data_IF_360054848797
#
_entry.id   IF_360054848797
#
_cell.length_a   1.000
_cell.length_b   1.000
_cell.length_c   1.000
_cell.angle_alpha   90.00
_cell.angle_beta   90.00
_cell.angle_gamma   90.00
#
_symmetry.space_group_name_H-M   'P 1'
#
loop_
_entity.id
_entity.type
_entity.pdbx_description
1 polymer ?
#
# COMPACT_ATOMS: atom_id res chain seq x y z
N UNK A 1 6.47 25.00 16.03
CA UNK A 1 5.16 25.94 15.77
C UNK A 1 3.79 25.07 16.26
N UNK A 2 3.35 25.90 16.63
CA UNK A 2 1.64 25.70 16.58
C UNK A 2 1.05 26.20 15.47
N UNK A 3 0.64 25.31 15.08
CA UNK A 3 -0.73 25.72 13.70
C UNK A 3 -2.27 26.12 14.16
N UNK A 4 -2.70 26.68 13.95
CA UNK A 4 -4.11 27.47 14.30
C UNK A 4 -5.10 26.12 14.23
N UNK A 5 -5.08 25.36 13.05
CA UNK A 5 -5.34 24.19 12.67
C UNK A 5 -5.11 23.22 12.04
N UNK A 6 -5.82 21.98 11.80
CA UNK A 6 -4.83 20.48 11.16
C UNK A 6 -4.93 21.19 9.68
N UNK A 7 -5.46 21.73 8.99
CA UNK A 7 -5.49 22.30 7.61
C UNK A 7 -4.83 23.22 7.71
N UNK A 8 -3.86 24.12 8.08
CA UNK A 8 -2.93 25.40 8.26
C UNK A 8 -1.55 24.18 8.12
N UNK A 9 -1.75 23.41 9.42
CA UNK A 9 -0.48 22.25 9.60
C UNK A 9 -0.47 21.58 8.12
N UNK A 10 -1.63 20.79 7.60
CA UNK A 10 -1.24 20.20 6.24
C UNK A 10 -1.25 21.19 5.15
N UNK A 11 -1.49 22.60 5.14
CA UNK A 11 -1.32 23.34 4.13
C UNK A 11 0.96 23.57 4.02
N UNK A 12 0.72 23.66 5.34
CA UNK A 12 2.05 24.07 5.45
C UNK A 12 3.62 22.89 5.64
N UNK A 13 2.63 21.46 5.51
CA UNK A 13 3.93 20.48 4.89
C UNK A 13 3.48 20.43 3.44
N UNK A 14 2.78 20.71 2.63
CA UNK A 14 2.56 20.69 1.30
C UNK A 14 3.50 21.44 0.99
N UNK A 15 3.46 22.33 1.61
CA UNK A 15 4.78 23.90 0.85
C UNK A 15 6.02 23.26 1.01
N UNK A 16 6.40 22.77 2.29
CA UNK A 16 7.93 22.39 2.39
C UNK A 16 7.95 21.26 1.76
N UNK A 17 6.80 20.27 1.45
CA UNK A 17 7.49 18.73 0.75
C UNK A 17 7.27 19.50 -0.73
N UNK A 18 6.53 19.91 -1.43
CA UNK A 18 6.46 20.85 -2.84
C UNK A 18 8.11 21.51 -2.38
N UNK A 19 8.43 22.06 -1.84
CA UNK A 19 10.11 22.86 -2.09
C UNK A 19 11.18 21.46 -2.12
N UNK A 20 11.08 20.57 -1.19
CA UNK A 20 12.16 19.90 -1.17
C UNK A 20 12.29 18.80 -2.02
N UNK A 21 11.01 18.39 -3.09
CA UNK A 21 10.77 17.65 -4.08
C UNK A 21 11.05 18.40 -5.29
N UNK A 22 11.04 19.69 -5.28
CA UNK A 22 11.45 20.76 -6.55
C UNK A 22 12.75 20.98 -6.44
N UNK A 23 13.07 21.30 -5.15
CA UNK A 23 15.13 21.45 -4.90
C UNK A 23 16.17 19.61 -5.32
N UNK A 24 15.22 18.96 -4.80
CA UNK A 24 16.20 17.76 -4.10
C UNK A 24 15.60 16.45 -4.58
N UNK A 25 14.56 16.84 -6.15
CA UNK A 25 13.90 15.72 -6.18
C UNK A 25 14.53 14.54 -7.21
N UNK A 26 15.58 14.31 -7.10
CA UNK A 26 16.38 13.53 -7.67
C UNK A 26 17.28 12.53 -6.36
N UNK A 27 17.05 13.12 -5.37
CA UNK A 27 17.98 12.69 -4.04
C UNK A 27 17.30 11.79 -3.48
N UNK A 28 17.74 11.41 -2.39
CA UNK A 28 16.86 10.52 -1.37
C UNK A 28 15.81 11.04 -0.80
N UNK A 29 16.18 12.15 -0.03
CA UNK A 29 15.43 13.25 0.36
C UNK A 29 14.47 13.63 -0.31
N UNK A 30 14.10 14.21 -1.49
CA UNK A 30 13.39 14.62 -2.69
C UNK A 30 12.11 13.70 -3.08
N UNK A 31 12.81 12.24 -3.02
CA UNK A 31 12.29 10.69 -3.19
C UNK A 31 10.82 10.68 -2.13
N UNK A 32 11.61 11.00 -0.62
CA UNK A 32 10.38 10.51 0.57
C UNK A 32 9.71 11.79 0.13
N UNK A 33 9.65 13.03 0.03
CA UNK A 33 9.10 14.08 0.14
C UNK A 33 7.48 13.51 -0.86
N UNK A 34 7.65 13.00 -1.94
CA UNK A 34 6.60 12.76 -2.89
C UNK A 34 5.94 11.25 -1.89
N UNK A 35 6.29 10.54 -1.33
CA UNK A 35 5.59 10.26 -0.50
C UNK A 35 5.04 11.06 0.57
N UNK A 36 4.95 11.37 1.20
CA UNK A 36 4.17 12.50 1.99
C UNK A 36 3.47 13.45 1.47
N UNK A 37 3.74 13.47 -0.15
CA UNK A 37 2.84 14.42 -0.85
C UNK A 37 1.86 13.82 -1.35
N UNK A 38 2.14 12.42 -1.41
CA UNK A 38 0.65 11.88 -2.04
C UNK A 38 -0.33 11.50 -0.96
N UNK A 39 0.65 11.09 0.72
CA UNK A 39 -0.61 10.99 1.24
C UNK A 39 -1.36 12.38 1.83
N UNK A 40 -0.78 13.66 1.79
CA UNK A 40 -1.45 14.98 1.74
C UNK A 40 -2.70 15.02 1.02
N UNK A 41 -2.58 14.59 -0.66
CA UNK A 41 -3.38 14.28 -1.87
C UNK A 41 -4.65 13.13 -1.73
N UNK A 42 -3.94 12.18 -0.63
CA UNK A 42 -5.22 11.28 -0.39
C UNK A 42 -6.54 11.92 0.48
N UNK A 43 -5.61 12.59 1.36
CA UNK A 43 -6.01 13.98 2.67
C UNK A 43 -7.02 14.86 1.96
N UNK A 44 -6.44 15.48 0.87
CA UNK A 44 -7.49 16.44 0.37
C UNK A 44 -8.13 15.47 -1.08
N UNK A 45 -8.98 14.34 -0.58
CA UNK A 45 -9.79 13.77 -1.73
C UNK A 45 -8.92 13.96 -3.19
N UNK A 46 -7.64 14.39 -3.88
CA UNK A 46 -7.13 14.22 -4.56
C UNK A 46 -5.84 12.60 -4.91
N UNK A 47 -7.08 11.69 -5.54
CA UNK A 47 -6.67 10.58 -5.56
C UNK A 47 -5.88 10.36 -7.12
N UNK A 48 -6.05 11.04 -8.17
CA UNK A 48 -5.27 10.81 -8.74
C UNK A 48 -3.55 11.55 -9.12
N UNK A 49 -3.61 12.72 -8.20
CA UNK A 49 -1.96 13.23 -7.72
C UNK A 49 -1.45 12.23 -6.85
N UNK A 50 -2.19 11.89 -5.96
CA UNK A 50 -1.24 10.51 -4.86
C UNK A 50 -1.35 9.22 -5.71
N UNK A 51 -1.73 8.98 -6.70
CA UNK A 51 -1.05 8.11 -7.91
C UNK A 51 0.00 8.21 -8.13
N UNK A 52 0.15 9.14 -9.33
CA UNK A 52 1.21 10.26 -9.61
C UNK A 52 2.85 10.27 -8.90
N UNK A 53 2.46 10.69 -7.62
CA UNK A 53 3.30 10.96 -6.28
C UNK A 53 4.00 9.62 -6.32
N UNK A 54 2.91 8.48 -5.99
CA UNK A 54 3.54 7.16 -5.64
C UNK A 54 4.09 6.34 -6.35
N UNK A 55 3.36 6.23 -7.40
CA UNK A 55 3.67 5.82 -9.45
C UNK A 55 5.60 6.37 -9.33
N UNK A 56 5.55 7.68 -9.11
CA UNK A 56 6.83 8.71 -9.78
C UNK A 56 7.76 8.04 -8.17
N UNK A 57 7.40 8.08 -7.31
CA UNK A 57 8.25 7.01 -6.21
C UNK A 57 8.84 5.65 -6.61
N UNK A 58 8.42 5.02 -7.45
CA UNK A 58 8.23 3.56 -7.22
C UNK A 58 9.16 3.91 -8.77
N UNK A 59 9.07 4.32 -9.83
CA UNK A 59 9.50 4.54 -10.80
C UNK A 59 11.49 4.86 -10.36
N UNK A 60 11.29 5.86 -8.77
CA UNK A 60 12.55 6.30 -8.82
C UNK A 60 13.52 5.28 -7.63
N UNK A 61 13.20 4.95 -7.06
CA UNK A 61 13.28 3.77 -6.06
C UNK A 61 12.89 2.43 -6.33
N UNK A 62 13.69 1.41 -7.04
CA UNK A 62 13.24 0.46 -7.76
C UNK A 62 12.95 -0.61 -6.60
N UNK A 63 14.25 -0.77 -5.22
CA UNK A 63 13.81 -0.85 -3.81
C UNK A 63 14.68 -0.49 -2.60
N UNK A 64 13.49 -0.90 -1.34
CA UNK A 64 14.01 -0.54 -0.42
C UNK A 64 12.74 -0.01 0.58
N UNK A 65 12.55 -0.64 1.66
CA UNK A 65 11.76 -0.41 2.79
C UNK A 65 10.31 0.25 2.62
N UNK A 66 10.41 1.47 2.15
CA UNK A 66 9.47 2.71 1.64
C UNK A 66 8.68 2.15 0.20
N UNK A 67 9.36 1.21 -0.30
CA UNK A 67 8.70 0.57 -1.80
C UNK A 67 7.52 0.09 -1.42
N UNK A 68 7.25 -0.83 -0.48
CA UNK A 68 5.98 -1.68 0.31
C UNK A 68 5.23 -0.61 0.66
N UNK A 69 5.40 0.38 1.47
CA UNK A 69 4.46 1.39 1.92
C UNK A 69 3.62 2.15 0.58
N UNK A 70 4.53 2.66 -0.78
CA UNK A 70 4.09 3.41 -1.75
C UNK A 70 3.16 2.11 -2.33
N UNK A 71 3.69 0.86 -2.55
CA UNK A 71 3.07 -0.04 -3.40
C UNK A 71 1.31 -0.38 -2.70
N UNK A 72 2.21 -0.73 -1.16
CA UNK A 72 0.22 -1.02 -0.58
C UNK A 72 -0.41 0.13 -0.83
N UNK A 73 0.07 1.20 -0.30
CA UNK A 73 -1.25 2.50 -0.57
C UNK A 73 -1.32 2.33 -2.18
N UNK A 74 -0.96 2.27 -3.15
CA UNK A 74 -1.49 1.86 -4.74
C UNK A 74 -1.84 1.31 -4.97
N UNK A 75 -2.07 0.15 -4.59
CA UNK A 75 -2.97 -1.11 -4.48
C UNK A 75 -4.70 -0.58 -3.39
N UNK A 76 -4.49 -0.19 -2.37
CA UNK A 76 -5.38 0.52 -1.81
C UNK A 76 -6.51 1.44 -2.39
N UNK A 77 -5.71 2.36 -3.16
CA UNK A 77 -6.40 3.03 -4.05
C UNK A 77 -6.86 2.48 -5.45
N UNK A 78 -6.10 1.43 -5.76
CA UNK A 78 -7.06 1.00 -7.25
C UNK A 78 -8.08 -0.08 -6.53
N UNK A 79 -8.03 -0.56 -5.80
CA UNK A 79 -8.90 -1.40 -5.33
C UNK A 79 -10.25 -0.42 -5.54
N UNK A 80 -10.20 0.67 -4.37
CA UNK A 80 -11.42 1.98 -4.27
C UNK A 80 -11.71 2.23 -5.76
N UNK A 81 -10.61 2.63 -6.53
CA UNK A 81 -11.35 3.03 -8.08
C UNK A 81 -11.88 1.81 -9.17
N UNK A 82 -12.15 0.49 -8.27
CA UNK A 82 -12.39 -0.28 -9.02
C UNK A 82 -12.04 -1.39 -9.88
N UNK A 83 -10.63 -0.70 -9.78
CA UNK A 83 -9.56 -1.60 -10.46
C UNK A 83 -9.08 -3.10 -10.06
N UNK A 84 -10.07 -3.50 -9.07
CA UNK A 84 -9.50 -4.82 -8.16
C UNK A 84 -9.11 -5.73 -9.14
N UNK A 85 -9.71 -6.00 -10.14
CA UNK A 85 -10.19 -7.44 -10.88
C UNK A 85 -8.62 -7.60 -11.82
N UNK A 86 -7.95 -6.23 -12.43
CA UNK A 86 -6.87 -6.15 -12.58
C UNK A 86 -5.62 -6.16 -11.91
N UNK A 87 -5.38 -5.42 -10.18
CA UNK A 87 -4.79 -5.67 -9.45
C UNK A 87 -4.81 -7.33 -9.50
N UNK A 88 -6.03 -8.16 -8.78
CA UNK A 88 -5.74 -9.71 -8.61
C UNK A 88 -4.96 -10.10 -9.70
N UNK A 89 -5.23 -10.09 -10.60
CA UNK A 89 -4.10 -10.66 -11.91
C UNK A 89 -2.77 -10.08 -11.32
N UNK A 90 -2.43 -8.92 -11.30
CA UNK A 90 -0.95 -8.47 -11.14
C UNK A 90 -0.46 -8.93 -9.67
N UNK A 91 -1.11 -9.20 -8.73
CA UNK A 91 -0.99 -10.10 -8.07
C UNK A 91 -0.57 -11.20 -7.50
N UNK A 92 -1.17 -12.06 -8.57
CA UNK A 92 -1.04 -13.26 -8.75
C UNK A 92 0.18 -14.02 -9.62
N UNK A 93 0.41 -12.70 -10.67
CA UNK A 93 1.38 -13.11 -11.68
C UNK A 93 2.68 -12.85 -10.41
N UNK A 94 2.59 -11.56 -9.92
CA UNK A 94 3.98 -11.10 -8.69
C UNK A 94 4.20 -12.46 -7.79
N UNK A 95 3.21 -13.54 -7.32
CA UNK A 95 3.25 -14.53 -6.69
C UNK A 95 4.39 -15.23 -7.33
N UNK A 96 4.20 -15.73 -9.27
CA UNK A 96 5.43 -16.17 -9.28
C UNK A 96 6.34 -16.31 -9.84
N UNK A 97 6.85 -14.87 -9.55
CA UNK A 97 8.18 -14.18 -9.90
C UNK A 97 9.44 -14.59 -8.60
N UNK A 98 10.42 -15.31 -9.50
CA UNK A 98 11.62 -15.16 -8.73
C UNK A 98 12.09 -14.14 -7.68
N UNK A 99 12.30 -13.26 -8.34
CA UNK A 99 12.56 -11.82 -7.67
C UNK A 99 10.85 -11.20 -7.33
N UNK A 100 10.60 -11.15 -5.97
CA UNK A 100 9.69 -10.57 -5.71
C UNK A 100 10.09 -8.89 -5.62
N UNK A 101 8.99 -7.91 -5.50
CA UNK A 101 8.92 -6.36 -4.87
C UNK A 101 8.65 -6.42 -3.76
N UNK A 102 7.54 -7.61 -3.20
CA UNK A 102 6.81 -7.06 -1.98
C UNK A 102 7.44 -8.95 -1.05
N UNK A 103 7.65 -9.12 0.20
CA UNK A 103 7.47 -10.18 0.64
C UNK A 103 6.66 -11.15 -0.14
N UNK A 104 6.20 -12.70 -0.05
CA UNK A 104 4.91 -13.29 -0.02
C UNK A 104 3.67 -12.93 0.89
N UNK A 105 4.05 -13.15 1.76
CA UNK A 105 3.12 -12.60 2.73
C UNK A 105 2.15 -11.49 2.46
N UNK A 106 2.68 -10.16 2.19
CA UNK A 106 2.63 -9.09 1.83
C UNK A 106 1.45 -9.12 0.47
N UNK A 107 1.98 -9.90 -0.43
CA UNK A 107 1.39 -10.22 -1.29
C UNK A 107 0.19 -10.90 -1.52
N UNK A 108 0.38 -11.77 -0.82
CA UNK A 108 -1.28 -12.94 -0.11
C UNK A 108 -2.40 -11.96 0.44
N UNK A 109 -1.56 -11.03 1.99
CA UNK A 109 -2.43 -10.10 1.84
C UNK A 109 -3.10 -9.68 1.33
N UNK A 110 -2.60 -8.65 0.27
CA UNK A 110 -2.80 -7.82 -0.67
C UNK A 110 -4.40 -8.03 -1.50
N UNK A 111 -3.35 -9.62 -2.04
CA UNK A 111 -4.61 -10.46 -2.91
C UNK A 111 -6.02 -11.01 -2.18
N UNK A 112 -5.74 -10.94 -1.28
CA UNK A 112 -6.71 -11.19 0.42
C UNK A 112 -8.21 -10.11 0.18
N UNK A 113 -7.22 -9.01 0.49
CA UNK A 113 -8.05 -7.87 0.42
C UNK A 113 -8.58 -7.63 -0.86
N UNK A 114 -7.98 -7.44 -1.89
CA UNK A 114 -8.48 -7.35 -3.36
C UNK A 114 -9.46 -8.36 -3.56
N UNK A 115 -9.42 -9.42 -3.38
CA UNK A 115 -10.59 -10.34 -3.67
C UNK A 115 -11.83 -9.95 -2.41
N UNK A 116 -11.86 -9.73 -1.24
CA UNK A 116 -13.21 -9.13 -0.68
C UNK A 116 -13.45 -7.85 -1.33
N UNK A 117 -12.31 -6.80 -1.49
CA UNK A 117 -13.52 -5.82 -2.78
C UNK A 117 -13.72 -6.67 -3.57
N UNK A 118 -13.87 -7.34 -4.37
CA UNK A 118 -14.19 -8.08 -5.63
C UNK A 118 -15.10 -9.27 -5.52
N UNK A 119 -15.64 -9.41 -3.56
CA UNK A 119 -16.56 -9.92 -3.49
C UNK A 119 -16.49 -11.46 -3.69
N UNK A 120 -15.44 -12.10 -3.94
CA UNK A 120 -14.58 -13.33 -4.12
C UNK A 120 -14.54 -14.01 -2.57
N UNK A 121 -15.15 -14.22 -1.84
CA UNK A 121 -15.00 -14.37 -0.59
C UNK A 121 -14.38 -15.60 -0.60
N UNK A 122 -14.63 -17.05 -1.49
CA UNK A 122 -13.64 -18.38 -1.24
C UNK A 122 -12.39 -17.78 -1.74
N UNK A 123 -11.85 -17.15 -2.57
CA UNK A 123 -10.47 -17.13 -3.06
C UNK A 123 -9.98 -15.83 -1.89
N UNK A 124 -10.45 -15.33 -1.53
CA UNK A 124 -9.52 -14.46 -0.30
C UNK A 124 -9.47 -15.18 0.95
N UNK A 125 -10.71 -16.01 1.77
CA UNK A 125 -10.12 -16.99 2.75
C UNK A 125 -9.55 -17.81 1.89
N UNK A 126 -9.09 -18.76 0.82
CA UNK A 126 -7.59 -19.25 0.21
C UNK A 126 -6.37 -18.31 0.51
N UNK A 127 -6.68 -16.97 -0.20
CA UNK A 127 -5.28 -16.02 -0.30
C UNK A 127 -4.75 -16.20 1.71
N UNK A 128 -5.83 -15.43 2.21
CA UNK A 128 -5.40 -15.79 4.16
C UNK A 128 -5.04 -16.71 4.51
N UNK A 129 -5.63 -18.38 3.89
CA UNK A 129 -5.41 -19.45 4.78
C UNK A 129 -3.64 -19.77 4.00
N UNK A 130 -3.37 -19.54 3.01
CA UNK A 130 -1.68 -19.24 2.67
C UNK A 130 -0.89 -18.61 3.71
N UNK A 131 -1.06 -17.92 4.61
CA UNK A 131 -0.24 -17.29 5.21
C UNK A 131 -0.47 -17.49 6.31
N UNK A 132 -1.80 -18.12 6.79
CA UNK A 132 -1.94 -18.52 7.91
C UNK A 132 -0.92 -20.29 8.14
N UNK A 133 -0.92 -20.83 6.70
CA UNK A 133 0.08 -21.90 6.73
C UNK A 133 1.41 -22.12 6.60
N UNK A 134 1.73 -20.85 5.44
CA UNK A 134 2.97 -21.18 4.87
C UNK A 134 3.76 -19.71 5.68
N UNK A 135 3.04 -19.12 6.49
CA UNK A 135 3.93 -17.90 6.96
C UNK A 135 3.57 -17.00 8.48
N UNK A 136 4.10 -18.89 9.37
CA UNK A 136 3.15 -18.15 11.03
C UNK A 136 4.04 -16.98 11.75
N UNK A 137 5.29 -16.51 11.03
CA UNK A 137 5.65 -15.25 11.60
C UNK A 137 4.95 -13.81 10.64
N UNK A 138 4.03 -13.79 10.01
CA UNK A 138 4.03 -12.63 9.23
C UNK A 138 3.14 -11.81 10.40
N UNK A 139 3.73 -10.93 10.22
CA UNK A 139 2.53 -9.39 10.98
C UNK A 139 1.37 -9.47 10.70
N UNK A 140 0.80 -10.31 9.92
CA UNK A 140 -1.00 -10.24 8.74
C UNK A 140 -1.23 -11.77 9.75
N UNK A 141 -0.79 -12.00 10.18
CA UNK A 141 -1.10 -13.54 11.05
C UNK A 141 -2.43 -13.59 11.52
N UNK A 142 -2.40 -12.34 12.74
CA UNK A 142 -4.04 -12.68 13.12
C UNK A 142 -4.81 -12.43 12.52
N UNK A 143 -4.83 -11.38 11.55
CA UNK A 143 -5.77 -10.70 10.70
C UNK A 143 -6.25 -11.77 9.87
N UNK A 144 -5.06 -12.28 9.00
CA UNK A 144 -5.20 -14.05 8.05
C UNK A 144 -5.86 -14.69 8.82
N UNK A 145 -5.70 -15.25 9.96
CA UNK A 145 -6.44 -16.37 11.06
C UNK A 145 -8.19 -16.10 11.23
N UNK A 146 -8.23 -14.53 11.23
CA UNK A 146 -9.90 -14.29 11.25
C UNK A 146 -10.40 -14.27 10.16
N UNK A 147 -9.80 -13.65 9.12
CA UNK A 147 -10.75 -13.58 7.49
C UNK A 147 -10.39 -15.09 6.98
N UNK A 148 -9.51 -15.87 7.31
CA UNK A 148 -9.35 -17.35 6.98
C UNK A 148 -10.60 -18.31 7.62
N UNK A 149 -11.08 -17.52 9.09
CA UNK A 149 -11.77 -18.55 9.83
C UNK A 149 -11.18 -19.56 10.87
N UNK A 150 -10.06 -19.23 10.53
CA UNK A 150 -9.47 -20.01 11.43
C UNK A 150 -8.49 -19.36 13.17
N UNK A 151 -9.12 -18.25 13.14
CA UNK A 151 -8.81 -17.67 14.61
C UNK A 151 -9.40 -18.75 15.63
N UNK A 152 -8.39 -19.26 16.56
CA UNK A 152 -8.64 -19.75 17.32
C UNK A 152 -10.80 -19.49 18.17
N UNK A 153 -11.11 -19.66 18.93
CA UNK A 153 -12.67 -19.30 19.47
C UNK A 153 -11.83 -18.72 21.05
N UNK A 154 -12.15 -17.56 20.79
CA UNK A 154 -11.79 -17.04 21.82
C UNK A 154 -12.09 -17.10 23.51
N UNK A 155 -10.94 -17.26 24.56
CA UNK A 155 -10.80 -17.86 25.54
C UNK A 155 -11.05 -16.94 26.46
#
# INVERSE_FOLDING_TARGET
>A
PTFASESARRARAKELFTELDSRYGGSKTGRVAKLYLAQIAVAENDKEKAKQLWQAFLDAEPAGALQATARVNLYKLEREQGRGAQLAEELKKMLEQADKPLPTDVILFELGLTYEALGQGDDARAAYRRIVDEYPQSPYIADAQREAGTAPAGT
#
